data_IF_089858469835
#
_entry.id   IF_089858469835
#
_cell.length_a   1.000
_cell.length_b   1.000
_cell.length_c   1.000
_cell.angle_alpha   90.00
_cell.angle_beta   90.00
_cell.angle_gamma   90.00
#
_symmetry.space_group_name_H-M   'P 1'
#
loop_
_entity.id
_entity.type
_entity.pdbx_description
1 polymer ?
#
# COMPACT_ATOMS: atom_id res chain seq x y z
N UNK A 1 86.72 -26.03 8.50
CA UNK A 1 84.88 -26.65 9.24
C UNK A 1 84.56 -25.55 9.40
N UNK A 2 83.86 -24.50 8.74
CA UNK A 2 83.51 -23.09 9.42
C UNK A 2 81.92 -23.16 8.55
N UNK A 3 80.80 -23.27 9.53
CA UNK A 3 79.37 -23.33 9.17
C UNK A 3 79.05 -22.00 8.66
N UNK A 4 78.55 -21.71 7.35
CA UNK A 4 77.65 -20.47 7.23
C UNK A 4 76.18 -20.38 7.21
N UNK A 5 76.35 -19.92 8.93
CA UNK A 5 74.58 -19.71 9.18
C UNK A 5 74.20 -18.68 7.74
N UNK A 6 73.43 -19.40 7.39
CA UNK A 6 72.42 -18.24 6.64
C UNK A 6 70.92 -17.67 7.28
N UNK A 7 71.03 -16.29 7.54
CA UNK A 7 69.96 -15.48 8.43
C UNK A 7 68.50 -15.44 7.10
N UNK A 8 67.49 -16.02 7.75
CA UNK A 8 66.15 -16.36 7.11
C UNK A 8 65.18 -14.83 7.25
N UNK A 9 65.25 -13.70 6.83
CA UNK A 9 64.50 -13.01 7.26
C UNK A 9 62.84 -13.23 6.71
N UNK A 10 61.88 -13.24 7.95
CA UNK A 10 60.53 -13.39 7.75
C UNK A 10 59.89 -12.03 7.41
N UNK A 11 59.17 -11.91 5.87
CA UNK A 11 58.67 -11.39 5.23
C UNK A 11 57.06 -11.40 5.97
N UNK A 12 57.15 -10.31 6.02
CA UNK A 12 55.31 -9.91 7.19
C UNK A 12 54.60 -9.21 6.69
N UNK A 13 53.65 -10.21 5.96
CA UNK A 13 52.47 -9.72 4.76
C UNK A 13 51.52 -8.49 5.54
N UNK A 14 51.56 -7.84 5.34
CA UNK A 14 50.62 -6.48 5.83
C UNK A 14 49.33 -6.74 5.38
N UNK A 15 48.37 -7.55 5.86
CA UNK A 15 47.34 -7.64 5.02
C UNK A 15 46.24 -6.31 5.47
N UNK A 16 46.22 -5.36 4.58
CA UNK A 16 45.51 -3.81 4.22
C UNK A 16 43.92 -4.25 4.05
N UNK A 17 43.18 -4.65 5.37
CA UNK A 17 41.62 -4.55 4.71
C UNK A 17 41.36 -3.26 4.97
N UNK A 18 40.86 -3.13 3.50
CA UNK A 18 40.14 -1.94 2.99
C UNK A 18 39.00 -2.18 3.67
N UNK A 19 38.71 -1.68 4.62
CA UNK A 19 36.86 -1.57 4.95
C UNK A 19 35.86 -0.70 4.45
N UNK A 20 35.52 -1.42 3.19
CA UNK A 20 34.44 -0.84 2.64
C UNK A 20 33.42 -0.70 3.12
N UNK A 21 33.43 0.86 3.39
CA UNK A 21 32.23 1.18 4.28
C UNK A 21 31.16 0.85 3.12
N UNK A 22 29.78 0.74 3.30
CA UNK A 22 29.11 0.68 2.56
C UNK A 22 28.16 2.11 3.13
N UNK A 23 28.71 3.45 2.09
CA UNK A 23 27.58 4.15 2.99
C UNK A 23 26.23 3.92 2.46
N UNK A 24 24.90 3.61 3.03
CA UNK A 24 24.23 3.33 3.01
C UNK A 24 23.30 4.47 1.69
N UNK A 25 22.74 5.01 0.74
CA UNK A 25 22.56 5.32 -0.06
C UNK A 25 20.84 5.92 0.62
N UNK A 26 21.05 7.13 1.65
CA UNK A 26 19.71 7.33 2.01
C UNK A 26 18.93 8.05 1.11
N UNK A 27 17.22 7.57 0.95
CA UNK A 27 16.68 8.54 0.05
C UNK A 27 16.49 10.05 0.24
N UNK A 28 16.38 10.09 -0.82
CA UNK A 28 16.45 11.82 -1.06
C UNK A 28 15.24 12.25 -0.30
N UNK A 29 14.69 13.67 0.58
CA UNK A 29 13.30 13.75 0.36
C UNK A 29 12.88 15.27 -0.62
N UNK A 30 12.39 14.79 -1.24
CA UNK A 30 12.06 15.68 -2.26
C UNK A 30 10.33 16.28 -2.11
N UNK A 31 10.05 17.67 -2.10
CA UNK A 31 8.74 18.23 -2.27
C UNK A 31 8.31 18.94 -3.42
N UNK A 32 7.12 18.78 -3.62
CA UNK A 32 6.28 19.49 -4.46
C UNK A 32 6.43 21.01 -3.76
N UNK A 33 6.44 22.13 -5.11
CA UNK A 33 6.57 23.37 -4.37
C UNK A 33 5.72 24.10 -5.55
N UNK A 34 5.49 23.36 -6.98
CA UNK A 34 4.82 23.72 -7.67
C UNK A 34 5.48 25.11 -8.55
N UNK A 35 6.73 25.35 -8.79
CA UNK A 35 7.45 26.90 -8.69
C UNK A 35 7.31 26.43 -10.47
N UNK A 36 7.02 25.49 -11.14
CA UNK A 36 7.12 25.02 -13.00
C UNK A 36 5.63 25.85 -12.96
N UNK A 37 4.65 25.85 -12.39
CA UNK A 37 3.18 26.08 -12.67
C UNK A 37 2.17 25.45 -13.99
N UNK A 38 3.07 24.13 -14.06
CA UNK A 38 2.11 23.07 -14.87
C UNK A 38 1.28 21.88 -14.45
N UNK A 39 1.86 21.64 -13.21
CA UNK A 39 1.18 20.70 -12.71
C UNK A 39 1.69 18.97 -13.18
N UNK A 40 2.97 19.35 -13.43
CA UNK A 40 3.56 17.98 -14.04
C UNK A 40 4.85 17.58 -13.36
N UNK A 41 4.82 16.15 -12.81
CA UNK A 41 5.27 15.49 -12.20
C UNK A 41 7.34 15.38 -12.53
N UNK A 42 7.04 15.53 -14.07
CA UNK A 42 8.27 15.25 -14.77
C UNK A 42 9.27 16.56 -14.98
N UNK A 43 8.23 18.16 -14.74
CA UNK A 43 9.05 18.79 -14.30
C UNK A 43 10.43 19.43 -13.47
N UNK A 44 11.08 19.94 -13.37
CA UNK A 44 11.79 19.84 -12.19
C UNK A 44 12.04 21.07 -12.15
N UNK A 45 11.26 21.83 -12.17
CA UNK A 45 11.37 23.63 -11.25
C UNK A 45 9.88 23.02 -10.58
N UNK A 46 9.06 22.31 -10.52
CA UNK A 46 7.89 21.97 -9.47
C UNK A 46 8.52 20.85 -8.15
N UNK A 47 9.84 20.70 -8.10
CA UNK A 47 10.61 20.17 -7.08
C UNK A 47 11.39 20.70 -6.38
N UNK A 48 11.35 20.75 -4.84
CA UNK A 48 12.13 21.90 -3.92
C UNK A 48 13.77 21.94 -4.53
N UNK A 49 13.95 20.45 -4.57
CA UNK A 49 15.11 20.57 -5.32
C UNK A 49 15.59 21.05 -7.06
N UNK A 50 14.79 21.27 -7.43
CA UNK A 50 14.53 21.71 -9.01
C UNK A 50 15.17 20.70 -9.67
N UNK A 51 14.80 19.34 -9.45
CA UNK A 51 15.06 18.37 -9.94
C UNK A 51 13.87 16.85 -9.70
N UNK A 52 13.88 16.64 -10.88
CA UNK A 52 12.97 15.51 -10.71
C UNK A 52 13.26 14.18 -10.25
N UNK A 53 12.48 13.99 -8.85
CA UNK A 53 12.29 12.17 -8.39
C UNK A 53 12.48 11.26 -9.25
N UNK A 54 13.81 10.49 -8.62
CA UNK A 54 14.05 9.13 -8.69
C UNK A 54 12.75 8.50 -7.94
N UNK A 55 12.95 6.80 -8.47
CA UNK A 55 12.24 5.85 -7.35
C UNK A 55 12.37 5.73 -6.08
N UNK A 56 13.82 6.24 -5.46
CA UNK A 56 13.92 5.68 -4.53
C UNK A 56 13.78 6.92 -3.77
N UNK A 57 13.52 8.13 -4.11
CA UNK A 57 13.67 9.36 -3.15
C UNK A 57 11.81 9.35 -2.02
N UNK A 58 12.21 10.08 -1.18
CA UNK A 58 11.08 10.25 -0.42
C UNK A 58 10.15 11.47 -0.71
N UNK A 59 8.90 11.16 -1.46
CA UNK A 59 8.30 12.54 -2.03
C UNK A 59 7.38 13.13 -1.22
N UNK A 60 7.10 14.39 -1.47
CA UNK A 60 5.95 14.90 -0.76
C UNK A 60 5.49 15.74 -1.15
N UNK A 61 3.70 15.07 -1.40
CA UNK A 61 3.28 16.41 -2.10
C UNK A 61 1.94 16.87 -1.11
N UNK A 62 1.60 18.18 -0.35
CA UNK A 62 0.78 18.54 0.44
C UNK A 62 0.40 20.13 0.57
N UNK A 63 0.73 20.52 -0.54
CA UNK A 63 0.03 22.08 -0.84
C UNK A 63 -1.40 22.15 -1.25
N UNK A 64 -2.10 20.75 -1.42
CA UNK A 64 -3.59 20.94 -2.06
C UNK A 64 -3.52 21.23 -3.99
N UNK A 65 -2.02 20.78 -4.55
CA UNK A 65 -2.00 21.03 -5.69
C UNK A 65 -3.02 19.39 -6.46
N UNK A 66 -2.99 19.66 -7.77
CA UNK A 66 -2.74 18.60 -8.46
C UNK A 66 -1.50 18.77 -9.32
N UNK A 67 -0.97 16.95 -9.19
CA UNK A 67 -0.01 16.38 -9.22
C UNK A 67 -0.06 15.60 -10.82
N UNK A 68 0.21 15.40 -11.84
CA UNK A 68 0.11 15.00 -12.95
C UNK A 68 1.26 14.24 -13.30
N UNK A 69 1.25 12.90 -13.55
CA UNK A 69 2.72 12.10 -13.57
C UNK A 69 2.51 11.65 -15.65
N UNK A 70 2.92 11.74 -16.22
CA UNK A 70 2.73 11.81 -17.68
C UNK A 70 3.56 11.07 -18.33
N UNK A 71 4.68 9.99 -17.71
CA UNK A 71 5.55 9.36 -18.52
C UNK A 71 5.08 8.72 -19.53
N UNK A 72 6.16 8.04 -20.32
CA UNK A 72 5.87 7.22 -21.46
C UNK A 72 6.27 5.75 -20.43
N UNK A 73 6.62 6.03 -19.55
CA UNK A 73 7.03 4.96 -18.62
C UNK A 73 6.00 4.18 -17.33
N UNK A 74 6.13 3.50 -16.24
CA UNK A 74 5.65 3.36 -15.15
C UNK A 74 6.09 4.23 -14.03
N UNK A 75 5.24 4.50 -13.13
CA UNK A 75 5.18 4.97 -11.55
C UNK A 75 5.68 4.32 -10.73
N UNK A 76 7.46 4.27 -10.56
CA UNK A 76 7.89 3.37 -9.69
C UNK A 76 8.37 3.97 -8.27
N UNK A 77 8.01 3.28 -7.38
CA UNK A 77 8.36 3.67 -6.20
C UNK A 77 9.13 2.45 -5.69
N UNK A 78 10.81 2.49 -5.23
CA UNK A 78 11.87 1.43 -4.87
C UNK A 78 12.58 1.54 -4.46
N UNK A 79 12.39 0.92 -3.08
CA UNK A 79 12.63 1.67 -1.73
C UNK A 79 12.72 3.16 -1.01
N UNK A 80 11.75 3.89 -1.97
CA UNK A 80 11.35 5.24 -1.20
C UNK A 80 10.00 5.39 -1.13
N UNK A 81 9.45 6.09 -0.42
CA UNK A 81 8.22 6.56 -0.46
C UNK A 81 7.26 7.83 -1.14
N UNK A 82 6.14 7.63 -1.15
CA UNK A 82 5.17 9.07 -1.86
C UNK A 82 4.42 8.86 -0.83
N UNK A 83 4.00 10.65 -0.80
CA UNK A 83 3.36 11.06 0.32
C UNK A 83 2.31 12.04 0.02
N UNK A 84 0.96 11.74 -0.22
CA UNK A 84 -0.01 13.24 -1.07
C UNK A 84 -1.00 12.96 0.08
N UNK A 85 -0.97 14.55 0.72
CA UNK A 85 -2.01 14.76 1.86
C UNK A 85 -2.18 16.51 1.13
N UNK A 86 -3.11 16.57 2.42
CA UNK A 86 -3.49 18.22 2.75
C UNK A 86 -4.05 18.53 1.45
N UNK A 87 -5.43 17.99 0.67
CA UNK A 87 -6.41 17.71 -0.13
C UNK A 87 -5.75 18.11 -1.67
N UNK A 88 -4.23 17.37 -1.50
CA UNK A 88 -3.31 17.11 -3.03
C UNK A 88 -4.37 16.21 -3.84
N UNK A 89 -3.83 16.14 -4.68
CA UNK A 89 -4.27 14.99 -5.96
C UNK A 89 -2.97 14.63 -6.85
N UNK A 90 -2.49 13.11 -7.04
CA UNK A 90 -1.75 12.46 -7.50
C UNK A 90 -2.10 11.71 -8.47
N UNK A 91 -2.00 12.02 -10.13
CA UNK A 91 -3.21 11.58 -11.35
C UNK A 91 -2.00 10.97 -11.81
N UNK A 92 -1.96 9.54 -12.60
CA UNK A 92 -1.26 8.85 -13.54
C UNK A 92 -2.11 8.58 -14.91
N UNK A 93 -2.13 9.42 -15.68
CA UNK A 93 -2.95 9.57 -16.85
C UNK A 93 -2.24 8.19 -18.09
N UNK A 94 -1.01 7.75 -18.36
CA UNK A 94 -0.36 6.73 -18.52
C UNK A 94 -1.27 5.70 -18.50
N UNK A 95 -1.59 4.23 -19.49
CA UNK A 95 -1.99 2.71 -19.12
C UNK A 95 -1.05 2.28 -18.88
N UNK A 96 -0.02 2.79 -18.51
CA UNK A 96 1.29 1.85 -17.88
C UNK A 96 1.11 1.85 -16.61
N UNK A 97 1.56 0.73 -15.34
CA UNK A 97 1.69 0.57 -14.56
C UNK A 97 1.73 1.62 -13.63
N UNK A 98 1.65 1.47 -12.06
CA UNK A 98 1.95 1.75 -10.71
C UNK A 98 2.62 0.61 -10.36
N UNK A 99 4.07 0.98 -9.52
CA UNK A 99 5.01 -0.46 -9.18
C UNK A 99 5.38 0.62 -7.80
N UNK A 100 4.72 -0.42 -6.49
CA UNK A 100 5.38 0.22 -5.04
C UNK A 100 6.18 -0.97 -5.02
N UNK A 101 7.88 -0.94 -4.99
CA UNK A 101 8.43 -1.85 -4.49
C UNK A 101 9.18 -1.44 -3.40
N UNK A 102 9.66 -2.27 -2.40
CA UNK A 102 9.90 -1.71 -1.01
C UNK A 102 9.87 -0.83 -0.36
N UNK A 103 8.96 0.09 -0.84
CA UNK A 103 8.27 1.46 -0.48
C UNK A 103 6.63 1.60 -0.24
N UNK A 104 6.63 2.51 -0.10
CA UNK A 104 5.09 3.00 0.64
C UNK A 104 4.43 3.85 -0.45
N UNK A 105 3.30 4.09 -0.35
CA UNK A 105 2.25 5.24 -0.66
C UNK A 105 0.82 5.47 0.05
N UNK A 106 1.32 6.82 0.95
CA UNK A 106 0.76 7.37 1.75
C UNK A 106 -0.31 8.49 1.13
N UNK A 107 -1.70 8.41 1.54
CA UNK A 107 -2.51 9.02 1.30
C UNK A 107 -3.73 9.82 2.79
N UNK A 108 -3.43 11.09 2.78
CA UNK A 108 -3.82 11.66 4.16
C UNK A 108 -4.28 12.86 3.62
N UNK A 109 -5.97 12.57 3.81
CA UNK A 109 -7.11 13.62 3.00
C UNK A 109 -6.74 13.93 1.83
N UNK A 110 -6.70 13.50 0.81
CA UNK A 110 -6.21 13.37 -0.45
C UNK A 110 -6.64 11.97 -1.05
N UNK A 111 -6.45 12.34 -3.04
CA UNK A 111 -6.69 11.43 -3.89
C UNK A 111 -5.71 10.88 -4.31
N UNK A 112 -5.24 9.63 -4.98
CA UNK A 112 -4.88 8.95 -5.79
C UNK A 112 -5.37 8.56 -6.96
N UNK A 113 -5.13 8.98 -8.60
CA UNK A 113 -6.38 8.86 -9.31
C UNK A 113 -5.77 8.24 -10.57
N UNK A 114 -5.74 7.27 -11.13
CA UNK A 114 -5.49 6.73 -12.37
C UNK A 114 -6.90 6.20 -13.42
N UNK A 115 -6.70 6.62 -14.85
CA UNK A 115 -7.21 6.10 -15.81
C UNK A 115 -7.40 4.67 -16.30
N UNK A 116 -5.74 4.19 -16.34
CA UNK A 116 -5.80 2.76 -16.47
C UNK A 116 -4.73 2.14 -16.67
N UNK A 117 -5.01 0.57 -16.54
CA UNK A 117 -3.79 -0.28 -16.40
C UNK A 117 -3.70 -0.70 -14.82
N UNK A 118 -2.66 -1.74 -14.03
CA UNK A 118 -2.19 -2.24 -12.73
C UNK A 118 -2.13 -1.21 -11.81
N UNK A 119 -2.28 -0.78 -10.59
CA UNK A 119 -1.52 -0.86 -9.42
C UNK A 119 -0.97 -1.68 -8.67
N UNK A 120 0.54 -1.73 -8.91
CA UNK A 120 1.38 -3.11 -8.38
C UNK A 120 1.99 -3.22 -6.75
N UNK A 121 1.77 -4.10 -5.82
CA UNK A 121 2.40 -3.88 -4.87
C UNK A 121 3.27 -5.47 -5.06
N UNK A 122 4.90 -4.83 -4.53
CA UNK A 122 5.61 -5.87 -4.34
C UNK A 122 5.86 -7.02 -5.53
N UNK A 123 6.12 -6.05 -7.08
CA UNK A 123 6.16 -6.74 -8.28
C UNK A 123 7.64 -7.33 -8.29
N UNK A 124 8.76 -7.23 -7.81
CA UNK A 124 9.83 -7.26 -7.67
C UNK A 124 10.00 -8.48 -6.59
N UNK A 125 10.59 -9.21 -6.11
CA UNK A 125 10.93 -10.60 -5.20
C UNK A 125 11.39 -9.74 -3.78
N UNK A 126 11.63 -10.62 -2.29
CA UNK A 126 11.50 -10.19 -1.67
C UNK A 126 11.18 -8.46 -0.96
N UNK A 127 10.41 -8.21 -1.02
CA UNK A 127 9.72 -6.86 -1.29
C UNK A 127 9.10 -6.83 -0.10
N UNK A 128 8.66 -5.40 0.21
CA UNK A 128 8.11 -5.25 1.43
C UNK A 128 7.19 -3.84 0.95
N UNK A 129 6.23 -3.53 0.96
CA UNK A 129 5.34 -3.06 -0.11
C UNK A 129 4.22 -2.73 1.03
N UNK A 130 3.53 -1.21 0.23
CA UNK A 130 2.24 -0.86 1.38
C UNK A 130 1.60 0.38 0.96
N UNK A 131 0.24 0.65 0.97
CA UNK A 131 -0.46 1.83 0.76
C UNK A 131 -0.92 2.14 2.22
N UNK A 132 -1.33 3.68 2.69
CA UNK A 132 -1.44 3.68 3.92
C UNK A 132 -2.68 5.24 3.98
N UNK A 133 -3.95 4.77 3.65
CA UNK A 133 -5.25 5.76 3.22
C UNK A 133 -5.91 5.96 4.40
N UNK A 134 -6.10 7.59 4.73
CA UNK A 134 -6.25 8.02 5.84
C UNK A 134 -7.29 9.04 5.04
N UNK A 135 -8.97 8.89 5.00
CA UNK A 135 -9.66 9.71 4.87
C UNK A 135 -9.49 10.00 3.35
N UNK A 136 -9.18 9.22 2.62
CA UNK A 136 -8.33 9.31 0.96
C UNK A 136 -9.07 8.74 0.24
N UNK A 137 -9.59 8.79 -1.17
CA UNK A 137 -9.94 8.24 -2.43
C UNK A 137 -8.69 7.47 -2.76
N UNK A 138 -8.55 6.11 -3.53
CA UNK A 138 -7.84 5.55 -4.25
C UNK A 138 -8.93 4.79 -5.77
N UNK A 139 -8.77 5.35 -6.43
CA UNK A 139 -9.32 5.25 -7.89
C UNK A 139 -8.62 4.73 -8.87
N UNK A 140 -8.70 3.56 -9.28
CA UNK A 140 -7.66 3.24 -10.56
C UNK A 140 -8.62 2.44 -11.54
N UNK A 141 -8.21 2.59 -12.88
CA UNK A 141 -8.92 2.16 -13.79
C UNK A 141 -8.27 0.24 -14.33
N UNK A 142 -7.80 0.20 -13.31
CA UNK A 142 -7.48 -1.61 -13.78
C UNK A 142 -7.65 -2.10 -12.46
N UNK A 143 -6.47 -3.40 -12.01
CA UNK A 143 -6.53 -3.70 -10.92
C UNK A 143 -5.48 -3.41 -9.84
N UNK A 144 -5.59 -3.75 -8.79
CA UNK A 144 -4.92 -3.26 -7.28
C UNK A 144 -4.31 -5.37 -7.32
N UNK A 145 -2.88 -5.32 -7.91
CA UNK A 145 -2.20 -6.33 -7.24
C UNK A 145 -1.20 -6.49 -6.23
N UNK A 146 -1.42 -7.13 -5.47
CA UNK A 146 -0.89 -7.49 -3.90
C UNK A 146 0.17 -9.02 -4.43
N UNK A 147 1.16 -8.82 -4.83
CA UNK A 147 2.62 -9.52 -5.30
C UNK A 147 2.86 -9.33 -6.82
N UNK A 148 3.18 -10.67 -7.03
CA UNK A 148 3.41 -10.66 -8.25
C UNK A 148 3.74 -12.30 -8.89
N UNK A 149 3.53 -12.67 -9.83
CA UNK A 149 3.24 -14.24 -10.30
C UNK A 149 4.57 -15.08 -10.50
N UNK A 150 6.05 -14.71 -10.30
CA UNK A 150 6.90 -14.48 -10.66
C UNK A 150 7.70 -15.71 -9.33
N UNK A 151 6.89 -16.31 -8.41
CA UNK A 151 6.86 -17.16 -7.46
C UNK A 151 8.65 -17.29 -7.14
N UNK A 152 9.37 -16.45 -6.46
CA UNK A 152 10.69 -16.40 -6.97
C UNK A 152 11.11 -15.45 -5.34
N UNK A 153 10.47 -14.99 -4.70
CA UNK A 153 10.96 -14.67 -3.49
C UNK A 153 9.77 -14.41 -2.47
N UNK A 154 9.80 -13.73 -1.09
CA UNK A 154 8.85 -12.94 0.02
C UNK A 154 8.47 -12.20 -0.52
N UNK A 155 6.86 -12.12 -0.46
CA UNK A 155 6.66 -11.08 -0.79
C UNK A 155 5.83 -10.44 0.10
N UNK A 156 5.62 -9.19 0.69
CA UNK A 156 4.95 -9.08 2.13
C UNK A 156 4.55 -7.41 1.68
N UNK A 157 2.86 -7.57 1.53
CA UNK A 157 2.53 -6.13 1.33
C UNK A 157 1.20 -6.00 1.93
N UNK A 158 1.03 -4.48 2.59
CA UNK A 158 0.04 -4.15 3.60
C UNK A 158 -0.71 -3.33 2.74
N UNK A 159 -2.09 -3.30 2.81
CA UNK A 159 -2.82 -1.83 2.80
C UNK A 159 -3.79 -1.67 3.71
N UNK A 160 -3.93 -0.42 3.77
CA UNK A 160 -4.61 0.27 5.37
C UNK A 160 -5.27 1.16 5.14
N UNK A 161 -6.84 1.08 5.00
CA UNK A 161 -7.48 2.00 4.55
C UNK A 161 -8.23 2.31 6.45
N UNK A 162 -7.91 3.72 6.04
CA UNK A 162 -8.86 4.45 7.43
C UNK A 162 -9.69 5.53 7.12
N UNK A 163 -11.25 5.25 6.74
CA UNK A 163 -12.20 5.57 6.34
C UNK A 163 -11.96 6.29 5.15
N UNK A 164 -11.39 5.38 3.82
CA UNK A 164 -11.01 5.26 2.88
C UNK A 164 -11.72 4.47 1.77
N UNK A 165 -11.62 4.87 0.19
CA UNK A 165 -11.88 4.16 -0.18
C UNK A 165 -11.33 3.71 -1.14
N UNK A 166 -11.60 2.57 -2.03
CA UNK A 166 -10.69 2.04 -2.99
C UNK A 166 -12.30 1.46 -4.17
N UNK A 167 -11.73 2.62 -5.31
CA UNK A 167 -12.33 2.39 -6.61
C UNK A 167 -11.88 1.69 -7.97
N UNK A 168 -12.00 0.61 -7.93
CA UNK A 168 -11.20 -0.19 -9.02
C UNK A 168 -12.54 0.15 -10.46
N UNK A 169 -13.02 1.36 -10.34
CA UNK A 169 -13.85 1.69 -11.79
C UNK A 169 -14.63 0.50 -12.49
N UNK A 170 -14.79 -0.63 -12.00
CA UNK A 170 -15.81 -1.79 -12.19
C UNK A 170 -14.65 -2.97 -13.58
N UNK A 171 -13.34 -2.64 -13.30
CA UNK A 171 -12.79 -3.12 -14.18
C UNK A 171 -12.04 -4.19 -14.06
N UNK A 172 -11.71 -4.63 -12.68
CA UNK A 172 -11.38 -5.94 -12.08
C UNK A 172 -11.27 -6.62 -10.73
N UNK A 173 -10.98 -5.31 -10.25
CA UNK A 173 -10.88 -4.98 -8.79
C UNK A 173 -9.80 -5.47 -8.37
N UNK A 174 -9.46 -6.39 -7.20
CA UNK A 174 -7.90 -6.68 -5.95
C UNK A 174 -7.90 -8.10 -6.64
N UNK A 175 -6.46 -8.27 -6.42
CA UNK A 175 -5.79 -9.63 -6.97
C UNK A 175 -5.02 -9.70 -6.15
N UNK A 176 -4.75 -11.17 -5.53
CA UNK A 176 -3.55 -11.75 -4.75
C UNK A 176 -3.00 -12.69 -5.11
N UNK A 177 -1.23 -12.34 -5.56
CA UNK A 177 -0.92 -13.00 -6.45
C UNK A 177 0.31 -14.44 -5.00
N UNK A 178 -0.24 -15.96 -5.32
CA UNK A 178 0.85 -16.97 -4.80
C UNK A 178 0.81 -16.38 -3.65
N UNK A 179 -0.55 -16.72 -2.91
CA UNK A 179 -0.99 -16.13 -1.38
C UNK A 179 -0.65 -17.39 -0.55
N UNK A 180 -0.16 -18.45 -0.89
CA UNK A 180 0.29 -20.14 0.00
C UNK A 180 1.96 -20.03 -0.19
N UNK A 181 2.52 -18.99 -1.16
CA UNK A 181 4.23 -19.28 -1.63
C UNK A 181 4.47 -18.77 -0.21
N UNK A 182 5.61 -19.84 0.43
CA UNK A 182 6.15 -19.72 1.65
C UNK A 182 6.57 -18.30 2.08
N UNK A 183 6.79 -17.49 3.00
CA UNK A 183 7.27 -15.85 2.69
C UNK A 183 6.27 -15.34 2.40
N UNK A 184 5.60 -15.20 1.79
CA UNK A 184 4.71 -14.33 1.34
C UNK A 184 3.03 -14.17 2.71
N UNK A 185 2.98 -12.85 2.41
CA UNK A 185 2.58 -12.17 3.69
C UNK A 185 1.43 -11.06 3.10
N UNK A 186 0.45 -11.27 2.97
CA UNK A 186 -0.91 -10.07 2.32
C UNK A 186 -1.62 -9.84 3.35
N UNK A 187 -1.85 -7.99 3.67
CA UNK A 187 -2.74 -8.13 4.65
C UNK A 187 -3.07 -6.82 3.87
N UNK A 188 -5.01 -6.70 3.88
CA UNK A 188 -6.01 -5.95 3.64
C UNK A 188 -6.91 -5.71 5.14
N UNK A 189 -6.09 -4.14 5.54
CA UNK A 189 -6.35 -3.82 6.81
C UNK A 189 -7.59 -2.84 6.73
N UNK A 190 -8.78 -2.85 7.01
CA UNK A 190 -10.03 -1.89 6.96
C UNK A 190 -9.96 -1.08 8.52
N UNK A 191 -9.64 0.37 8.30
CA UNK A 191 -9.90 0.44 9.87
C UNK A 191 -11.06 1.98 9.93
N UNK A 192 -12.12 1.90 10.09
CA UNK A 192 -12.89 3.43 10.75
C UNK A 192 -14.27 2.98 9.84
N UNK A 193 -15.24 3.90 9.89
CA UNK A 193 -16.58 3.94 9.61
C UNK A 193 -16.32 4.35 8.30
N UNK A 194 -17.28 3.70 7.24
CA UNK A 194 -17.24 4.00 5.46
C UNK A 194 -16.06 4.35 4.75
N UNK A 195 -15.34 3.18 5.19
CA UNK A 195 -14.24 2.75 4.29
C UNK A 195 -15.05 1.58 3.24
N UNK A 196 -14.59 1.78 1.99
CA UNK A 196 -15.43 1.13 1.01
C UNK A 196 -14.30 0.21 0.20
N UNK A 197 -14.48 -0.52 -0.45
CA UNK A 197 -13.77 -1.24 -1.84
C UNK A 197 -14.13 -1.98 -2.65
N UNK A 198 -14.66 -1.05 -3.86
CA UNK A 198 -15.18 -1.65 -5.10
C UNK A 198 -14.40 -2.77 -6.50
N UNK A 199 -14.95 -3.99 -6.53
CA UNK A 199 -14.23 -4.44 -7.50
C UNK A 199 -14.60 -6.09 -7.11
N UNK A 200 -14.22 -6.94 -8.11
CA UNK A 200 -13.96 -8.41 -7.91
C UNK A 200 -13.14 -8.65 -6.99
N UNK A 201 -13.13 -9.33 -6.44
CA UNK A 201 -12.18 -10.12 -5.89
C UNK A 201 -11.33 -11.31 -6.22
N UNK A 202 -10.17 -11.60 -6.33
CA UNK A 202 -9.46 -12.90 -7.27
C UNK A 202 -7.66 -12.99 -6.31
N UNK A 203 -7.33 -14.29 -6.67
CA UNK A 203 -6.37 -15.00 -5.97
C UNK A 203 -5.44 -15.72 -6.87
N UNK A 204 -4.82 -15.91 -7.01
CA UNK A 204 -3.77 -17.40 -7.34
C UNK A 204 -3.44 -18.11 -6.13
N UNK A 205 -3.07 -19.13 -6.49
CA UNK A 205 -1.99 -19.92 -5.67
C UNK A 205 -1.56 -20.26 -6.30
N UNK A 206 0.32 -20.68 -6.00
CA UNK A 206 1.41 -21.17 -6.63
C UNK A 206 0.85 -22.54 -7.20
N UNK A 207 1.02 -22.58 -8.80
CA UNK A 207 0.96 -23.00 -10.04
C UNK A 207 -0.60 -23.48 -10.08
N UNK A 208 -1.74 -22.83 -9.17
CA UNK A 208 -2.83 -22.74 -9.72
C UNK A 208 -3.36 -22.00 -11.29
N UNK A 209 -4.76 -22.23 -11.11
CA UNK A 209 -5.29 -21.37 -11.97
C UNK A 209 -5.87 -19.55 -11.15
N UNK A 210 -5.99 -18.68 -12.34
CA UNK A 210 -6.89 -17.36 -11.63
C UNK A 210 -8.27 -17.76 -10.59
N UNK A 211 -8.77 -17.67 -9.75
CA UNK A 211 -9.92 -17.98 -8.99
C UNK A 211 -10.21 -16.69 -8.53
N UNK A 212 -12.05 -16.52 -8.94
CA UNK A 212 -12.34 -15.32 -7.99
C UNK A 212 -12.30 -15.88 -6.79
N UNK A 213 -12.80 -15.24 -5.58
CA UNK A 213 -12.96 -15.55 -4.40
C UNK A 213 -14.02 -13.96 -3.49
N UNK A 214 -14.45 -14.33 -2.56
CA UNK A 214 -15.50 -13.80 -1.86
C UNK A 214 -14.67 -12.93 -0.63
N UNK A 215 -15.46 -12.12 -0.24
CA UNK A 215 -14.76 -10.86 1.10
C UNK A 215 -14.22 -11.84 2.34
N UNK A 216 -15.67 -12.34 2.45
CA UNK A 216 -15.72 -13.58 3.42
C UNK A 216 -14.73 -15.03 3.58
N UNK A 217 -14.01 -15.45 2.31
CA UNK A 217 -13.03 -15.73 2.35
C UNK A 217 -11.39 -15.35 2.58
N UNK A 218 -11.67 -14.22 2.37
CA UNK A 218 -10.08 -13.50 2.74
C UNK A 218 -10.10 -12.95 4.29
N UNK A 219 -11.61 -12.85 4.74
CA UNK A 219 -11.64 -12.92 6.28
C UNK A 219 -11.34 -13.88 7.23
N UNK A 220 -11.65 -15.30 6.64
CA UNK A 220 -11.60 -16.25 7.58
C UNK A 220 -9.98 -17.03 7.23
N UNK A 221 -9.26 -16.31 5.81
CA UNK A 221 -7.43 -16.65 5.92
C UNK A 221 -7.07 -15.76 6.63
N UNK A 222 -7.90 -14.26 7.37
CA UNK A 222 -6.66 -13.39 8.03
C UNK A 222 -6.47 -12.77 7.39
N UNK A 223 -6.25 -12.09 5.68
CA UNK A 223 -5.60 -11.58 4.97
C UNK A 223 -6.72 -10.03 4.55
N UNK A 224 -8.01 -10.35 5.27
CA UNK A 224 -8.89 -9.54 5.34
C UNK A 224 -8.92 -9.18 6.67
N UNK A 225 -8.81 -7.70 7.34
CA UNK A 225 -8.90 -7.55 8.72
C UNK A 225 -9.57 -6.32 9.03
N UNK A 226 -10.43 -6.21 10.13
CA UNK A 226 -10.93 -4.65 10.60
C UNK A 226 -10.33 -4.65 11.87
N UNK A 227 -9.72 -3.16 11.75
CA UNK A 227 -9.02 -3.02 13.47
C UNK A 227 -7.99 -3.84 13.58
N UNK A 228 -7.39 -4.49 12.41
CA UNK A 228 -6.25 -5.20 12.52
C UNK A 228 -6.09 -6.66 13.11
N UNK A 229 -7.71 -6.82 13.05
CA UNK A 229 -8.32 -8.12 13.77
C UNK A 229 -8.98 -9.16 12.47
N UNK A 230 -8.74 -10.44 12.76
CA UNK A 230 -10.32 -11.15 11.70
C UNK A 230 -11.09 -11.94 12.83
N UNK A 231 -11.07 -11.38 13.88
CA UNK A 231 -11.99 -12.38 15.28
C UNK A 231 -13.34 -11.92 14.94
N UNK A 232 -14.46 -12.99 14.74
CA UNK A 232 -15.51 -12.57 15.05
C UNK A 232 -16.86 -13.09 13.84
N UNK A 233 -17.49 -12.87 13.82
CA UNK A 233 -18.30 -13.22 12.35
C UNK A 233 -17.97 -11.70 11.42
N UNK A 234 -17.51 -12.40 10.13
CA UNK A 234 -17.55 -11.41 8.97
C UNK A 234 -18.95 -10.57 8.99
N UNK A 235 -20.01 -10.73 9.02
CA UNK A 235 -20.70 -9.69 8.95
C UNK A 235 -21.43 -8.78 10.13
N UNK A 236 -20.38 -9.01 11.41
CA UNK A 236 -20.34 -7.92 12.24
C UNK A 236 -19.47 -6.87 11.78
N UNK A 237 -18.95 -7.18 11.15
CA UNK A 237 -17.71 -6.17 10.58
C UNK A 237 -18.09 -5.31 9.25
N UNK A 238 -18.94 -5.95 8.60
CA UNK A 238 -18.75 -5.79 6.64
C UNK A 238 -20.31 -5.94 6.32
N UNK A 239 -20.24 -5.63 5.19
CA UNK A 239 -21.61 -5.35 4.18
C UNK A 239 -20.71 -5.82 2.76
N UNK A 240 -21.43 -6.61 1.94
CA UNK A 240 -21.76 -6.61 0.73
C UNK A 240 -23.05 -6.27 -0.13
N UNK A 241 -22.26 -5.69 -1.20
CA UNK A 241 -23.33 -5.67 -2.35
C UNK A 241 -22.99 -6.49 -3.28
N UNK A 242 -23.60 -6.33 -4.64
CA UNK A 242 -23.07 -6.49 -5.84
C UNK A 242 -22.86 -8.25 -6.17
N UNK A 243 -22.34 -8.50 -7.16
CA UNK A 243 -22.10 -10.15 -7.38
C UNK A 243 -20.94 -10.35 -7.18
N UNK A 244 -20.32 -11.94 -6.26
CA UNK A 244 -19.37 -11.83 -6.20
C UNK A 244 -18.61 -12.44 -7.34
N UNK A 245 -17.21 -11.58 -7.90
CA UNK A 245 -16.54 -12.22 -8.70
C UNK A 245 -17.03 -11.15 -9.98
N UNK A 246 -18.09 -10.51 -9.74
CA UNK A 246 -18.04 -9.08 -10.71
C UNK A 246 -17.45 -7.72 -10.45
N UNK A 247 -17.54 -7.03 -11.65
CA UNK A 247 -16.81 -5.58 -11.34
C UNK A 247 -17.73 -4.86 -10.04
N UNK A 248 -19.07 -5.11 -9.51
CA UNK A 248 -19.72 -4.56 -8.96
C UNK A 248 -20.06 -4.88 -7.72
N UNK A 249 -18.64 -5.95 -6.96
CA UNK A 249 -18.64 -6.47 -6.02
C UNK A 249 -18.22 -5.23 -5.13
N UNK A 250 -18.94 -5.06 -3.71
CA UNK A 250 -18.54 -3.60 -3.09
C UNK A 250 -18.07 -4.70 -1.88
N UNK A 251 -17.21 -4.06 -0.86
CA UNK A 251 -17.14 -4.60 0.54
C UNK A 251 -17.02 -2.71 1.17
N UNK A 252 -18.55 -2.98 2.23
CA UNK A 252 -18.45 -1.50 2.94
C UNK A 252 -18.28 -1.89 4.39
N UNK A 253 -17.61 -1.05 5.34
CA UNK A 253 -17.01 -0.92 6.56
C UNK A 253 -18.81 -1.01 7.30
N UNK A 254 -19.08 -1.57 8.30
CA UNK A 254 -19.65 -1.32 9.13
C UNK A 254 -19.40 -0.27 10.10
N UNK A 255 -19.83 1.12 10.98
CA UNK A 255 -19.83 1.69 11.71
C UNK A 255 -19.91 1.16 12.81
N UNK A 256 -19.04 1.32 13.79
CA UNK A 256 -19.02 0.75 15.00
C UNK A 256 -20.02 1.55 15.74
N UNK A 257 -21.37 1.03 16.47
CA UNK A 257 -22.30 1.33 17.22
C UNK A 257 -21.78 2.40 18.27
N UNK A 258 -22.22 3.68 17.64
CA UNK A 258 -21.27 5.09 18.45
C UNK A 258 -21.91 4.84 19.72
N UNK A 259 -20.53 4.89 20.82
CA UNK A 259 -20.64 4.64 22.03
C UNK A 259 -22.11 5.70 22.50
N UNK A 260 -22.03 6.87 22.19
CA UNK A 260 -23.36 7.54 21.99
C UNK A 260 -24.56 6.92 22.24
N UNK A 261 -24.94 6.08 21.18
CA UNK A 261 -25.98 5.40 20.67
C UNK A 261 -26.12 4.19 21.63
N UNK A 262 -25.15 3.81 22.51
CA UNK A 262 -25.36 2.77 23.54
C UNK A 262 -25.96 3.43 25.05
N UNK A 263 -25.29 4.55 25.28
CA UNK A 263 -25.29 5.79 26.24
C UNK A 263 -27.08 5.93 26.06
N UNK A 264 -27.47 6.45 25.20
CA UNK A 264 -28.96 6.44 24.34
C UNK A 264 -29.78 5.77 25.05
N UNK A 265 -29.48 4.53 24.70
CA UNK A 265 -30.66 3.45 25.04
C UNK A 265 -30.26 2.92 26.55
N UNK A 266 -29.24 3.04 27.24
CA UNK A 266 -28.76 2.92 28.82
C UNK A 266 -29.84 4.09 29.31
N UNK A 267 -29.65 5.51 29.07
CA UNK A 267 -30.48 6.53 29.36
C UNK A 267 -32.08 6.30 29.44
N UNK A 268 -32.52 5.77 27.63
CA UNK A 268 -34.18 5.27 27.50
C UNK A 268 -34.35 4.33 28.78
N UNK A 269 -33.53 3.11 29.08
CA UNK A 269 -33.92 2.22 29.47
C UNK A 269 -34.16 2.94 31.33
N UNK A 270 -33.15 3.49 31.40
CA UNK A 270 -33.58 4.32 32.97
C UNK A 270 -34.88 4.94 32.70
N UNK A 271 -35.17 5.52 31.99
CA UNK A 271 -36.41 6.78 31.64
C UNK A 271 -37.25 5.47 32.16
N UNK A 272 -37.85 4.64 31.41
CA UNK A 272 -38.57 3.60 31.39
C UNK A 272 -38.77 2.97 32.86
N UNK A 273 -37.65 2.54 33.35
CA UNK A 273 -37.83 2.08 34.87
C UNK A 273 -38.47 2.57 35.71
N UNK A 274 -37.81 4.45 35.94
CA UNK A 274 -38.73 4.81 36.70
C UNK A 274 -40.00 5.69 36.50
N UNK A 275 -41.14 5.10 35.28
CA UNK A 275 -42.35 5.39 35.17
C UNK A 275 -43.08 3.92 35.65
N UNK A 276 -42.09 2.89 35.88
CA UNK A 276 -42.93 1.62 36.74
C UNK A 276 -43.38 2.05 38.12
N UNK A 277 -43.56 3.26 38.69
CA UNK A 277 -44.16 2.42 39.97
C UNK A 277 -45.68 2.02 39.91
N UNK A 278 -45.16 1.17 40.79
CA UNK A 278 -46.97 0.33 41.79
C UNK A 278 -47.90 1.07 41.34
#
# INVERSE_FOLDING_TARGET
MMDKQSFKLPFLLAIVSTGILTTGAHAASIAWDGEGSDGIWQTGLNWDTNSVPTAADDITISNGDTVTYVPGGDLTVDGGSVTVSGGSTLTQTASNWARINNGTLTLNDSTFSRAGGNVVLAFNTDNNSGINAVNSNFSIGGELWFGHNNNTGNQVVSVNLTNSTIDANGVVGIWFWDTDAAGNSFSLNINGAGSTVEGRVGRRNTGGSNNAVTWETLWNEGILTYNGSNAGLFADHFITSGTAGTGDYTLTSIPEPSSLSLISLVCFGLLMRKHRKP
#
